data_IF_681858842786
#
_entry.id   IF_681858842786
#
_cell.length_a   1.000
_cell.length_b   1.000
_cell.length_c   1.000
_cell.angle_alpha   90.00
_cell.angle_beta   90.00
_cell.angle_gamma   90.00
#
_symmetry.space_group_name_H-M   'P 1'
#
loop_
_entity.id
_entity.type
_entity.pdbx_description
1 polymer ?
#
# COMPACT_ATOMS: atom_id res chain seq x y z
N UNK A 1 16.61 -1.44 -14.81
CA UNK A 1 17.14 -2.20 -16.91
C UNK A 1 18.13 -0.85 -16.85
N UNK A 2 18.21 -1.17 -18.09
CA UNK A 2 19.47 -0.20 -18.53
C UNK A 2 19.06 0.86 -19.28
N UNK A 3 20.01 2.10 -19.45
CA UNK A 3 19.92 3.61 -19.65
C UNK A 3 19.96 3.72 -21.04
N UNK A 4 20.78 2.40 -22.02
CA UNK A 4 20.82 3.00 -22.93
C UNK A 4 20.25 1.61 -24.11
N UNK A 5 20.13 1.27 -24.94
CA UNK A 5 19.87 0.32 -26.07
C UNK A 5 20.78 -0.72 -26.00
N UNK A 6 22.07 0.16 -25.83
CA UNK A 6 23.49 -0.76 -26.25
C UNK A 6 24.31 -1.49 -24.71
N UNK A 7 23.69 -1.12 -23.67
CA UNK A 7 23.68 -1.27 -22.43
C UNK A 7 22.85 -2.36 -22.17
N UNK A 8 21.35 -2.59 -22.59
CA UNK A 8 20.59 -3.56 -22.68
C UNK A 8 20.99 -4.58 -23.16
N UNK A 9 21.58 -4.47 -24.43
CA UNK A 9 21.95 -5.69 -25.34
C UNK A 9 23.04 -6.22 -24.44
N UNK A 10 23.95 -5.36 -24.07
CA UNK A 10 25.19 -6.37 -23.30
C UNK A 10 25.03 -6.60 -21.76
N UNK A 11 23.77 -6.39 -21.25
CA UNK A 11 23.15 -7.03 -19.83
C UNK A 11 22.42 -8.22 -20.07
N UNK A 12 21.42 -8.12 -21.84
CA UNK A 12 20.75 -9.58 -22.33
C UNK A 12 21.85 -10.50 -22.88
N UNK A 13 23.11 -10.63 -23.35
CA UNK A 13 23.67 -10.90 -23.88
C UNK A 13 24.72 -11.66 -22.25
N UNK A 14 24.77 -10.87 -21.40
CA UNK A 14 25.40 -11.74 -20.29
C UNK A 14 24.54 -12.13 -19.54
N UNK A 15 23.28 -12.19 -19.44
CA UNK A 15 22.27 -12.98 -19.10
C UNK A 15 21.91 -14.38 -19.56
N UNK A 16 21.92 -14.23 -20.90
CA UNK A 16 21.66 -15.56 -21.37
C UNK A 16 22.79 -16.28 -22.04
N UNK A 17 24.04 -15.82 -21.86
CA UNK A 17 25.36 -16.89 -21.59
C UNK A 17 25.12 -17.54 -20.37
N UNK A 18 24.70 -16.62 -18.95
CA UNK A 18 24.66 -17.16 -17.79
C UNK A 18 23.44 -18.02 -17.65
N UNK A 19 22.29 -18.17 -18.26
CA UNK A 19 21.22 -18.79 -18.37
C UNK A 19 21.68 -20.36 -19.39
N UNK A 20 22.40 -19.58 -20.16
CA UNK A 20 23.18 -21.33 -21.04
C UNK A 20 23.93 -22.04 -20.51
N UNK A 21 25.27 -21.38 -19.40
CA UNK A 21 25.72 -22.04 -18.84
C UNK A 21 25.26 -22.94 -17.48
N UNK A 22 23.84 -22.26 -17.25
CA UNK A 22 23.16 -22.77 -15.75
C UNK A 22 22.21 -23.89 -16.66
N UNK A 23 22.38 -24.36 -17.97
CA UNK A 23 21.04 -25.18 -18.41
C UNK A 23 20.00 -24.88 -18.37
N UNK A 24 19.62 -23.10 -17.85
CA UNK A 24 18.33 -23.07 -17.94
C UNK A 24 17.46 -22.25 -18.74
N UNK A 25 16.60 -22.72 -19.46
CA UNK A 25 15.60 -22.18 -20.22
C UNK A 25 14.49 -21.39 -20.34
N UNK A 26 14.81 -20.70 -20.70
CA UNK A 26 13.72 -19.40 -20.83
C UNK A 26 12.60 -19.85 -22.41
N UNK A 27 11.81 -19.09 -22.27
CA UNK A 27 9.98 -19.26 -22.98
C UNK A 27 10.21 -18.30 -23.47
N UNK A 28 11.08 -18.10 -25.12
CA UNK A 28 10.79 -16.89 -25.76
C UNK A 28 9.55 -16.67 -26.40
N UNK A 29 8.07 -17.17 -26.24
CA UNK A 29 7.26 -16.82 -26.22
C UNK A 29 6.12 -15.59 -25.34
N UNK A 30 6.79 -15.82 -23.93
CA UNK A 30 6.60 -15.53 -23.11
C UNK A 30 7.41 -14.17 -22.39
N UNK A 31 8.51 -13.93 -23.36
CA UNK A 31 9.56 -13.13 -22.88
C UNK A 31 9.25 -11.77 -23.53
N UNK A 32 9.64 -10.70 -22.82
CA UNK A 32 9.15 -9.28 -23.46
C UNK A 32 10.87 -8.83 -23.21
N UNK A 33 11.63 -8.29 -24.25
CA UNK A 33 12.27 -7.44 -24.34
C UNK A 33 12.55 -5.73 -25.03
N UNK A 34 13.47 -5.14 -24.63
CA UNK A 34 13.50 -3.91 -25.19
C UNK A 34 12.09 -2.74 -25.07
N UNK A 35 11.13 -3.14 -24.04
CA UNK A 35 10.39 -2.62 -24.05
C UNK A 35 10.38 -1.19 -22.48
N UNK A 36 9.82 -0.25 -22.88
CA UNK A 36 10.10 0.56 -22.25
C UNK A 36 9.03 0.64 -20.50
N UNK A 37 7.88 -0.01 -20.94
CA UNK A 37 7.35 -0.62 -20.05
C UNK A 37 6.40 -2.16 -20.00
N UNK A 38 6.78 -3.02 -19.14
CA UNK A 38 6.72 -4.32 -18.94
C UNK A 38 6.03 -4.54 -18.07
N UNK A 39 4.69 -5.48 -18.38
CA UNK A 39 3.85 -6.21 -17.26
C UNK A 39 4.72 -7.41 -16.50
N UNK A 40 4.64 -7.29 -15.35
CA UNK A 40 5.32 -7.82 -13.96
C UNK A 40 4.72 -8.17 -12.98
N UNK A 41 4.48 -9.81 -12.58
CA UNK A 41 3.86 -10.02 -10.84
C UNK A 41 1.70 -8.94 -11.16
N UNK A 42 1.72 -8.67 -12.14
CA UNK A 42 0.41 -7.35 -12.14
C UNK A 42 0.32 -5.76 -12.08
N UNK A 43 1.70 -5.91 -12.29
CA UNK A 43 1.93 -4.21 -12.09
C UNK A 43 2.59 -3.85 -13.98
N UNK A 44 2.34 -2.34 -14.22
CA UNK A 44 3.31 -2.24 -15.27
C UNK A 44 4.41 -1.40 -14.29
N UNK A 45 5.95 -1.87 -15.32
CA UNK A 45 6.84 -1.25 -14.78
C UNK A 45 7.76 -0.24 -15.60
N UNK A 46 7.57 0.91 -15.25
CA UNK A 46 8.25 1.65 -16.27
C UNK A 46 9.24 2.07 -16.05
N UNK A 47 10.16 2.96 -16.90
CA UNK A 47 11.26 3.84 -15.94
C UNK A 47 11.22 4.92 -15.35
N UNK A 48 10.06 5.31 -14.92
CA UNK A 48 9.68 6.44 -13.99
C UNK A 48 8.82 5.61 -12.66
N UNK A 49 8.58 4.57 -12.98
CA UNK A 49 7.43 3.50 -11.40
C UNK A 49 7.06 2.79 -11.91
N UNK A 50 6.27 1.86 -10.79
CA UNK A 50 5.36 0.67 -10.90
C UNK A 50 3.95 1.83 -10.59
N UNK A 51 3.07 1.03 -11.90
CA UNK A 51 1.95 1.09 -11.01
C UNK A 51 0.82 -0.07 -11.30
N UNK A 52 -0.35 -0.19 -11.09
CA UNK A 52 -1.46 -0.79 -10.84
C UNK A 52 -1.52 -1.54 -12.81
N UNK A 53 -1.81 -2.60 -13.39
CA UNK A 53 -2.18 -2.63 -14.81
C UNK A 53 -3.72 -2.13 -14.84
N UNK A 54 -3.83 -1.80 -15.83
CA UNK A 54 -5.29 -1.12 -16.16
C UNK A 54 -6.42 -1.86 -16.18
N UNK A 55 -6.02 -3.78 -16.58
CA UNK A 55 -6.88 -4.99 -16.37
C UNK A 55 -7.17 -4.80 -14.62
N UNK A 56 -6.97 -4.38 -14.05
CA UNK A 56 -6.88 -5.02 -12.64
C UNK A 56 -7.25 -4.29 -12.09
N UNK A 57 -6.86 -2.63 -12.03
CA UNK A 57 -7.73 -1.06 -12.31
C UNK A 57 -9.33 -1.39 -12.60
N UNK A 58 -9.76 -2.06 -14.05
CA UNK A 58 -11.13 -2.33 -13.68
C UNK A 58 -11.41 -3.22 -13.66
N UNK A 59 -11.30 -4.50 -13.09
CA UNK A 59 -11.96 -5.70 -12.14
C UNK A 59 -11.90 -5.55 -11.18
N UNK A 60 -11.33 -4.74 -10.29
CA UNK A 60 -11.46 -3.52 -8.98
C UNK A 60 -12.67 -2.97 -8.92
N UNK A 61 -12.57 -2.04 -10.30
CA UNK A 61 -13.75 -1.00 -9.95
C UNK A 61 -15.24 -1.62 -10.04
N UNK A 62 -15.49 -2.61 -11.04
CA UNK A 62 -16.56 -3.31 -11.35
C UNK A 62 -17.18 -4.43 -10.32
N UNK A 63 -16.43 -4.51 -9.28
CA UNK A 63 -16.40 -5.67 -8.36
C UNK A 63 -17.24 -5.15 -7.43
N UNK A 64 -18.50 -5.68 -7.09
CA UNK A 64 -19.59 -5.61 -6.21
C UNK A 64 -19.16 -5.99 -4.94
N UNK A 65 -19.64 -5.04 -3.40
CA UNK A 65 -19.98 -5.85 -2.35
C UNK A 65 -19.86 -7.31 -2.17
N UNK A 66 -18.89 -7.65 -1.43
CA UNK A 66 -19.14 -8.82 -0.88
C UNK A 66 -20.41 -9.79 -0.35
N UNK A 67 -21.61 -10.58 -0.11
CA UNK A 67 -22.06 -10.68 0.59
C UNK A 67 -22.22 -11.74 1.47
N UNK A 68 -21.21 -11.95 1.78
CA UNK A 68 -20.61 -13.17 2.85
C UNK A 68 -19.54 -12.57 3.25
N UNK A 69 -18.77 -12.93 4.75
CA UNK A 69 -17.89 -12.39 5.60
C UNK A 69 -16.64 -12.95 4.98
N UNK A 70 -16.84 -13.94 4.71
CA UNK A 70 -15.62 -14.90 3.55
C UNK A 70 -15.46 -13.81 2.33
N UNK A 71 -15.98 -13.47 1.84
CA UNK A 71 -15.62 -12.56 0.67
C UNK A 71 -15.06 -10.95 1.38
N UNK A 72 -15.34 -10.55 1.57
CA UNK A 72 -14.80 -9.18 2.46
C UNK A 72 -13.61 -10.05 2.88
N UNK A 73 -13.11 -10.94 3.53
CA UNK A 73 -11.98 -11.18 3.80
C UNK A 73 -10.98 -11.51 2.61
N UNK A 74 -11.82 -12.09 1.78
CA UNK A 74 -11.02 -12.85 0.57
C UNK A 74 -10.54 -11.15 0.06
N UNK A 75 -11.57 -10.41 -0.31
CA UNK A 75 -11.18 -8.85 -0.86
C UNK A 75 -10.19 -8.33 0.21
N UNK A 76 -10.04 -7.82 1.44
CA UNK A 76 -8.60 -7.77 2.14
C UNK A 76 -7.23 -8.71 1.99
N UNK A 77 -7.37 -9.68 1.62
CA UNK A 77 -6.45 -10.67 1.28
C UNK A 77 -5.70 -10.47 0.56
N UNK A 78 -6.50 -9.85 -0.55
CA UNK A 78 -6.33 -9.59 -2.43
C UNK A 78 -5.47 -8.29 -2.42
N UNK A 79 -6.37 -7.49 -1.04
CA UNK A 79 -5.70 -5.80 -1.22
C UNK A 79 -4.11 -6.20 -0.46
N UNK A 80 -4.01 -7.43 0.57
CA UNK A 80 -2.65 -7.23 0.96
C UNK A 80 -1.73 -7.40 -0.34
N UNK A 81 -1.75 -7.10 -1.25
CA UNK A 81 -0.62 -7.35 -2.21
C UNK A 81 -0.35 -6.29 -2.82
N UNK A 82 -1.93 -4.80 -2.92
CA UNK A 82 -1.67 -3.84 -3.09
C UNK A 82 -1.93 -2.64 -2.62
N UNK A 83 -1.42 -3.07 -1.40
CA UNK A 83 -1.13 -2.34 0.09
C UNK A 83 -0.81 -0.73 0.24
N UNK A 84 0.72 -1.21 -0.55
CA UNK A 84 1.60 -0.38 -0.93
C UNK A 84 1.09 0.68 -1.79
N UNK A 85 0.08 0.74 -2.60
CA UNK A 85 -0.48 1.90 -3.49
C UNK A 85 -1.66 1.81 -2.82
N UNK A 86 -2.08 1.99 -1.78
CA UNK A 86 -3.01 2.54 -0.66
C UNK A 86 -2.75 3.09 0.23
N UNK A 87 -3.09 4.18 -0.13
CA UNK A 87 -2.93 5.19 1.21
C UNK A 87 -3.97 5.22 2.06
N UNK A 88 -3.21 5.47 3.55
CA UNK A 88 -4.25 5.22 4.48
C UNK A 88 -5.11 3.70 4.42
N UNK A 89 -4.44 2.77 4.12
CA UNK A 89 -5.21 1.46 4.14
C UNK A 89 -5.59 1.13 5.71
N UNK A 90 -4.51 1.02 6.26
CA UNK A 90 -5.53 0.40 7.57
C UNK A 90 -6.65 1.55 8.07
N UNK A 91 -6.58 2.62 7.47
CA UNK A 91 -7.76 3.51 8.06
C UNK A 91 -9.07 2.99 7.52
N UNK A 92 -8.69 2.81 6.14
CA UNK A 92 -10.23 2.91 5.59
C UNK A 92 -10.80 1.15 5.70
N UNK A 93 -9.74 0.14 5.67
CA UNK A 93 -9.80 -1.06 5.76
C UNK A 93 -10.28 -1.42 6.78
N UNK A 94 -10.41 -0.24 8.41
CA UNK A 94 -10.85 -0.77 9.75
C UNK A 94 -12.35 -1.29 9.68
N UNK A 95 -13.41 -0.33 9.26
CA UNK A 95 -14.87 -1.08 9.10
C UNK A 95 -14.65 -2.05 8.49
N UNK A 96 -14.33 -2.81 7.70
CA UNK A 96 -14.09 -3.80 6.68
C UNK A 96 -13.31 -5.21 8.05
N UNK A 97 -12.83 -4.83 8.61
CA UNK A 97 -12.11 -5.84 9.96
C UNK A 97 -13.16 -6.15 11.17
N UNK A 98 -13.95 -4.94 11.36
CA UNK A 98 -14.87 -4.91 12.23
C UNK A 98 -16.70 -5.74 11.93
N UNK A 99 -16.43 -6.28 10.73
CA UNK A 99 -17.63 -7.11 10.40
C UNK A 99 -18.05 -8.29 10.88
N UNK A 100 -19.22 -8.65 10.95
CA UNK A 100 -19.53 -10.04 11.96
C UNK A 100 -19.91 -10.50 10.63
N UNK A 101 -20.42 -12.30 10.93
CA UNK A 101 -20.74 -13.45 9.90
C UNK A 101 -22.63 -12.67 9.72
N UNK A 102 -23.15 -12.52 11.18
CA UNK A 102 -24.29 -11.81 11.69
C UNK A 102 -24.70 -10.63 10.52
N UNK A 103 -23.59 -9.91 10.81
CA UNK A 103 -24.24 -8.33 10.05
C UNK A 103 -24.34 -8.51 8.67
N UNK A 104 -23.00 -9.40 8.15
CA UNK A 104 -23.29 -9.63 6.72
C UNK A 104 -24.20 -10.02 6.30
N UNK A 105 -24.62 -11.29 6.91
CA UNK A 105 -26.00 -12.63 6.42
C UNK A 105 -27.60 -11.85 6.99
N UNK A 106 -27.34 -10.99 7.90
CA UNK A 106 -28.21 -10.11 8.10
C UNK A 106 -28.73 -8.70 7.63
N UNK A 107 -27.62 -8.53 6.88
CA UNK A 107 -27.67 -6.99 5.64
C UNK A 107 -27.65 -5.82 6.68
N UNK A 108 -27.67 -6.25 7.98
CA UNK A 108 -28.23 -4.84 8.89
C UNK A 108 -26.58 -3.64 8.81
N UNK A 109 -27.22 -2.45 9.15
CA UNK A 109 -25.85 -1.40 8.63
C UNK A 109 -24.59 -1.85 8.25
N UNK A 110 -24.50 -1.84 6.63
CA UNK A 110 -23.62 -2.24 6.01
C UNK A 110 -22.86 -0.64 5.73
N UNK A 111 -23.42 0.20 6.01
CA UNK A 111 -23.05 1.41 5.36
C UNK A 111 -21.56 1.95 5.31
N UNK A 112 -21.28 2.05 6.43
CA UNK A 112 -19.93 2.51 6.57
C UNK A 112 -18.63 1.04 5.77
N UNK A 113 -19.06 -0.02 6.00
CA UNK A 113 -18.46 -1.21 5.09
C UNK A 113 -19.00 -0.83 3.56
N UNK A 114 -19.74 -0.63 2.90
CA UNK A 114 -19.99 -0.44 1.64
C UNK A 114 -19.32 0.85 1.03
N UNK A 115 -18.81 2.02 1.96
CA UNK A 115 -18.29 3.27 2.04
C UNK A 115 -16.95 2.76 2.17
N UNK A 116 -16.06 2.31 2.87
CA UNK A 116 -14.72 2.11 2.91
C UNK A 116 -14.66 1.28 1.69
N UNK A 117 -15.27 0.13 1.28
CA UNK A 117 -14.43 -0.69 0.14
C UNK A 117 -14.59 0.31 -1.05
N UNK A 118 -15.79 1.01 -1.63
CA UNK A 118 -15.75 1.86 -2.53
C UNK A 118 -14.68 3.17 -2.50
N UNK A 119 -14.35 3.46 -1.29
CA UNK A 119 -12.84 4.48 -0.91
C UNK A 119 -12.04 3.38 -1.21
N UNK A 120 -11.73 2.17 -0.96
CA UNK A 120 -10.24 1.30 -0.97
C UNK A 120 -10.42 1.34 -2.72
N UNK A 121 -11.24 0.81 -3.45
CA UNK A 121 -11.44 0.95 -5.34
C UNK A 121 -11.16 1.82 -5.50
N UNK A 122 -11.64 3.41 -5.19
CA UNK A 122 -10.76 4.53 -5.49
C UNK A 122 -9.64 4.54 -5.69
N UNK A 123 -9.00 4.14 -3.95
CA UNK A 123 -7.43 4.66 -3.86
C UNK A 123 -7.06 3.79 -5.01
N UNK A 124 -7.24 2.77 -5.02
CA UNK A 124 -6.58 1.84 -5.90
C UNK A 124 -6.60 2.11 -7.67
N UNK A 125 -7.28 2.62 -7.70
CA UNK A 125 -7.70 3.10 -9.11
C UNK A 125 -6.75 4.65 -9.33
N UNK A 126 -7.27 5.65 -8.15
CA UNK A 126 -6.44 6.93 -8.25
C UNK A 126 -5.16 7.25 -8.37
N UNK A 127 -4.43 5.95 -7.74
CA UNK A 127 -3.08 6.00 -7.37
C UNK A 127 -2.06 5.66 -8.72
N UNK A 128 -1.84 7.15 -9.57
CA UNK A 128 -1.28 6.81 -10.85
C UNK A 128 0.20 5.96 -11.30
N UNK A 129 1.10 6.46 -10.09
CA UNK A 129 2.16 5.91 -10.37
C UNK A 129 3.24 5.89 -9.37
N UNK A 130 4.01 5.09 -8.15
CA UNK A 130 4.83 4.76 -7.59
C UNK A 130 6.22 5.16 -8.03
N UNK A 131 6.56 6.13 -7.48
CA UNK A 131 8.23 6.16 -8.01
C UNK A 131 9.10 5.23 -7.30
N UNK A 132 10.30 4.99 -8.57
CA UNK A 132 11.62 4.52 -7.78
C UNK A 132 11.92 5.25 -7.03
N UNK A 133 12.69 4.49 -5.65
CA UNK A 133 13.06 4.91 -5.07
C UNK A 133 15.30 5.39 -5.12
N UNK A 134 15.22 6.98 -5.81
CA UNK A 134 16.23 7.72 -6.13
C UNK A 134 17.09 7.82 -4.38
N UNK A 135 18.16 6.92 -4.20
CA UNK A 135 18.74 7.47 -3.26
C UNK A 135 19.54 8.60 -2.75
N UNK A 136 20.03 9.11 -3.82
CA UNK A 136 20.65 10.49 -4.00
C UNK A 136 19.63 11.71 -3.64
N UNK A 137 18.47 11.74 -3.75
CA UNK A 137 17.80 12.66 -3.09
C UNK A 137 16.89 12.44 -1.73
N UNK A 138 16.70 13.12 -1.01
CA UNK A 138 16.28 13.12 0.42
C UNK A 138 14.90 12.15 -0.13
N UNK A 139 14.33 11.51 1.27
CA UNK A 139 13.05 10.70 1.02
C UNK A 139 12.18 12.20 1.91
N UNK A 140 10.69 11.86 1.46
CA UNK A 140 10.01 12.59 1.84
C UNK A 140 9.00 11.93 3.30
N UNK A 141 8.97 11.59 4.41
CA UNK A 141 7.83 10.97 5.31
C UNK A 141 6.88 12.24 5.76
N UNK A 142 5.21 11.77 5.96
CA UNK A 142 4.50 12.40 6.08
C UNK A 142 3.66 11.67 6.67
N UNK A 143 3.28 12.03 8.20
CA UNK A 143 2.31 10.60 9.07
C UNK A 143 0.83 11.47 8.63
N UNK A 144 0.20 10.29 8.66
CA UNK A 144 -0.96 10.64 9.15
C UNK A 144 -1.66 9.25 9.96
N UNK A 145 -1.65 10.11 11.21
CA UNK A 145 -2.76 9.39 12.03
C UNK A 145 -4.09 9.61 12.90
N UNK A 146 -4.92 9.06 13.05
CA UNK A 146 -6.36 9.04 13.80
C UNK A 146 -6.43 8.04 15.08
N UNK A 147 -7.86 7.95 15.55
CA UNK A 147 -8.08 7.39 16.89
C UNK A 147 -7.62 5.77 17.00
N UNK A 148 -7.36 5.33 15.94
CA UNK A 148 -7.33 3.99 15.83
C UNK A 148 -6.04 3.49 14.60
N UNK A 149 -5.15 4.20 14.02
CA UNK A 149 -4.57 3.85 12.96
C UNK A 149 -3.32 4.95 12.97
N UNK A 150 -2.58 4.26 12.49
CA UNK A 150 -0.98 4.94 12.26
C UNK A 150 -0.52 4.60 10.51
N UNK A 151 -0.51 5.82 9.90
CA UNK A 151 0.28 5.30 8.44
C UNK A 151 0.70 6.36 7.84
N UNK A 152 1.99 6.27 6.97
CA UNK A 152 2.93 7.72 5.98
C UNK A 152 2.71 7.25 4.99
N UNK A 153 2.80 8.47 4.57
CA UNK A 153 3.21 8.52 2.62
C UNK A 153 4.88 8.36 3.15
N UNK A 154 5.86 7.24 2.12
CA UNK A 154 7.12 7.60 1.79
C UNK A 154 7.07 8.12 0.57
N UNK A 155 7.88 9.32 0.19
CA UNK A 155 7.43 9.81 -0.66
C UNK A 155 8.72 10.33 -1.18
N UNK A 156 9.32 11.10 -2.83
CA UNK A 156 10.40 11.58 -3.32
C UNK A 156 10.07 13.21 -3.33
N UNK A 157 10.67 14.40 -3.69
CA UNK A 157 10.71 15.56 -4.55
C UNK A 157 10.90 14.96 -6.34
N UNK A 158 10.06 15.35 -7.03
CA UNK A 158 10.12 15.26 -7.92
C UNK A 158 9.04 16.53 -9.00
N UNK A 159 10.17 17.25 -9.57
CA UNK A 159 9.58 18.05 -10.50
C UNK A 159 8.75 19.40 -9.61
N UNK A 160 8.82 19.74 -8.81
CA UNK A 160 7.91 20.38 -7.41
C UNK A 160 7.16 19.51 -6.46
N UNK A 161 6.85 18.50 -6.93
CA UNK A 161 5.94 17.90 -6.14
C UNK A 161 6.53 16.36 -5.29
N UNK A 162 6.59 16.00 -4.19
CA UNK A 162 6.25 15.19 -3.69
C UNK A 162 5.76 14.00 -4.36
N UNK A 163 6.55 13.13 -4.91
CA UNK A 163 5.48 11.98 -5.70
C UNK A 163 5.47 10.69 -4.30
N UNK A 164 4.64 9.70 -4.70
CA UNK A 164 4.61 8.52 -3.54
C UNK A 164 5.81 7.53 -4.53
N UNK A 165 6.54 7.15 -3.42
CA UNK A 165 7.26 5.87 -3.50
C UNK A 165 6.62 4.50 -2.84
N UNK A 166 6.06 4.97 -1.69
CA UNK A 166 5.44 3.29 -0.74
C UNK A 166 4.47 4.13 0.13
N UNK A 167 3.45 3.57 0.29
CA UNK A 167 2.11 3.81 1.38
C UNK A 167 2.85 2.86 2.74
N UNK A 168 2.46 2.85 3.93
CA UNK A 168 2.70 2.30 4.99
C UNK A 168 1.67 3.05 6.07
N UNK A 169 0.76 1.80 6.85
CA UNK A 169 0.15 1.88 7.92
C UNK A 169 -0.79 1.08 8.28
N UNK A 170 -0.44 1.11 9.55
CA UNK A 170 -1.47 0.00 10.71
C UNK A 170 -2.52 0.46 11.50
N UNK A 171 -3.00 -0.50 12.36
CA UNK A 171 -4.30 -0.43 13.35
C UNK A 171 -2.80 -0.64 14.54
N UNK A 172 -3.24 0.37 15.48
CA UNK A 172 -2.88 0.72 16.61
C UNK A 172 -3.33 -0.70 17.37
N UNK A 173 -2.51 -0.81 18.39
CA UNK A 173 -2.26 -1.81 19.68
C UNK A 173 -3.32 -0.85 21.10
N UNK A 174 -3.31 -1.92 21.87
CA UNK A 174 -4.48 -1.41 23.01
C UNK A 174 -4.33 -0.09 23.53
N UNK A 175 -2.67 -0.46 23.91
CA UNK A 175 -1.81 0.51 24.89
C UNK A 175 -1.79 1.84 24.06
N UNK A 176 -1.52 1.82 22.49
CA UNK A 176 -1.05 3.03 21.66
C UNK A 176 -2.24 4.08 21.36
N UNK A 177 -3.98 3.30 21.08
CA UNK A 177 -5.15 3.58 20.95
C UNK A 177 -5.12 4.84 21.90
N UNK A 178 -4.53 4.54 23.24
CA UNK A 178 -4.60 5.99 24.24
C UNK A 178 -3.79 7.07 24.29
N UNK A 179 -2.88 6.94 23.16
CA UNK A 179 -1.72 7.50 22.79
C UNK A 179 -2.45 8.77 22.29
N UNK A 180 -1.78 10.49 22.42
CA UNK A 180 -2.35 11.57 21.83
C UNK A 180 -2.05 11.02 20.58
N UNK A 181 -2.73 11.91 19.69
CA UNK A 181 -2.60 12.10 18.32
C UNK A 181 -1.01 12.04 17.76
N UNK A 182 -0.03 13.38 18.17
CA UNK A 182 0.89 13.62 17.92
C UNK A 182 2.16 12.24 18.36
N UNK A 183 1.57 11.47 19.39
CA UNK A 183 2.30 10.29 19.60
C UNK A 183 1.70 9.52 18.70
N UNK A 184 1.08 9.31 18.12
CA UNK A 184 0.75 8.18 17.45
C UNK A 184 1.48 8.94 15.64
N UNK A 185 1.12 9.86 15.47
CA UNK A 185 2.04 10.25 14.06
C UNK A 185 3.54 9.79 14.38
N UNK A 186 3.92 9.80 15.32
CA UNK A 186 5.47 9.31 15.61
C UNK A 186 5.59 8.04 15.50
N UNK A 187 4.39 7.09 15.84
CA UNK A 187 4.40 5.65 15.72
C UNK A 187 4.23 5.19 13.92
N UNK A 188 3.70 6.26 13.19
CA UNK A 188 3.85 6.45 11.74
C UNK A 188 4.96 6.13 11.40
N UNK A 189 6.41 7.09 11.73
CA UNK A 189 7.59 7.49 11.12
C UNK A 189 8.30 6.54 11.54
N UNK A 190 8.09 5.77 13.21
CA UNK A 190 9.00 4.74 13.65
C UNK A 190 8.39 3.65 12.07
N UNK A 191 7.17 3.30 12.16
CA UNK A 191 7.11 1.83 11.39
C UNK A 191 7.56 2.35 9.90
N UNK A 192 7.52 3.48 8.89
CA UNK A 192 8.37 3.90 8.41
C UNK A 192 9.64 3.55 8.36
N UNK A 193 10.45 4.04 9.37
CA UNK A 193 12.02 3.42 9.56
C UNK A 193 11.78 1.67 9.44
N UNK A 194 11.37 1.30 10.34
CA UNK A 194 11.42 -0.25 9.92
C UNK A 194 10.75 -0.98 9.05
N UNK A 195 9.84 -0.46 8.37
CA UNK A 195 9.60 -1.41 7.43
C UNK A 195 10.14 -0.83 5.77
N UNK A 196 10.90 -0.04 5.88
CA UNK A 196 11.04 0.79 4.55
C UNK A 196 12.95 1.04 4.86
N UNK A 197 13.70 0.45 6.10
CA UNK A 197 14.75 0.62 6.23
C UNK A 197 16.13 0.64 5.32
N UNK A 198 15.54 -1.12 4.79
CA UNK A 198 16.99 -1.34 3.70
C UNK A 198 16.51 0.29 2.54
N UNK A 199 15.62 0.69 2.26
CA UNK A 199 15.68 1.77 1.18
C UNK A 199 16.09 2.80 1.66
N UNK A 200 15.91 3.26 2.66
CA UNK A 200 15.98 4.79 3.85
C UNK A 200 17.24 4.96 4.27
N UNK A 201 17.85 3.76 4.43
CA UNK A 201 19.08 3.95 5.67
C UNK A 201 20.43 4.68 4.54
N UNK A 202 20.70 5.28 5.90
CA UNK A 202 21.85 6.46 5.31
C UNK A 202 21.47 7.40 4.33
N UNK A 203 20.21 7.66 4.10
CA UNK A 203 19.59 8.86 2.93
C UNK A 203 18.98 9.93 4.24
N UNK A 204 19.59 11.38 3.98
CA UNK A 204 18.46 12.37 4.74
C UNK A 204 16.92 12.52 4.41
N UNK A 205 16.32 12.10 5.16
CA UNK A 205 14.76 12.17 5.35
C UNK A 205 14.37 13.40 6.13
N UNK A 206 13.04 13.94 5.32
CA UNK A 206 12.72 15.28 5.36
C UNK A 206 11.34 15.09 6.01
N UNK A 207 10.72 15.07 7.32
CA UNK A 207 9.05 14.44 7.67
C UNK A 207 8.73 16.02 8.50
N UNK A 208 7.25 15.83 7.28
CA UNK A 208 6.25 16.88 7.36
C UNK A 208 5.10 16.63 8.54
N UNK A 209 5.10 16.75 9.94
CA UNK A 209 4.17 16.64 10.72
C UNK A 209 3.48 17.82 11.43
N UNK A 210 2.33 17.56 12.00
CA UNK A 210 1.74 18.78 12.40
C UNK A 210 1.71 18.81 13.34
N UNK A 211 3.14 18.20 14.19
CA UNK A 211 2.90 18.18 15.74
C UNK A 211 4.84 18.24 16.08
N UNK A 212 4.91 19.69 16.90
CA UNK A 212 6.06 19.85 17.69
C UNK A 212 6.75 18.81 18.25
N UNK A 213 5.46 17.36 19.20
CA UNK A 213 6.26 16.83 19.87
C UNK A 213 7.41 15.88 19.51
N UNK A 214 7.47 15.24 18.20
CA UNK A 214 8.18 14.58 17.56
C UNK A 214 9.87 15.43 17.53
N UNK A 215 9.94 16.59 17.25
CA UNK A 215 11.04 17.44 17.26
C UNK A 215 11.31 17.32 18.89
N UNK A 216 10.27 17.92 19.89
CA UNK A 216 10.69 17.58 21.18
C UNK A 216 11.45 16.19 21.78
N UNK A 217 10.96 15.26 20.91
CA UNK A 217 11.33 13.69 21.51
C UNK A 217 12.92 13.58 21.02
N UNK A 218 13.17 13.96 20.13
CA UNK A 218 14.78 13.81 19.52
C UNK A 218 16.00 14.39 20.23
N UNK A 219 15.15 15.88 20.74
CA UNK A 219 16.08 16.70 21.18
C UNK A 219 16.27 16.95 22.59
N UNK A 220 15.12 16.03 23.22
CA UNK A 220 15.32 16.39 24.75
C UNK A 220 15.65 15.64 25.73
N UNK A 221 16.58 16.02 26.78
CA UNK A 221 17.48 15.50 27.49
C UNK A 221 16.13 15.04 28.45
N UNK A 222 15.10 15.61 28.91
CA UNK A 222 14.10 14.77 29.84
C UNK A 222 13.10 13.38 29.03
N UNK A 223 13.76 12.98 28.17
CA UNK A 223 12.42 12.22 27.48
C UNK A 223 12.59 10.93 28.05
N UNK A 224 11.26 10.25 29.15
CA UNK A 224 11.40 9.79 29.85
C UNK A 224 10.42 8.79 29.30
N UNK A 225 10.45 6.85 29.86
CA UNK A 225 9.47 6.08 29.11
C UNK A 225 10.05 5.84 28.07
N UNK A 226 8.44 5.38 27.51
CA UNK A 226 8.40 4.82 26.13
C UNK A 226 9.03 5.85 24.96
N UNK A 227 9.28 7.47 25.14
CA UNK A 227 9.80 8.65 24.40
C UNK A 227 11.41 7.61 24.39
N UNK A 228 12.18 7.29 25.48
CA UNK A 228 13.88 6.96 24.47
C UNK A 228 13.88 6.25 23.79
N UNK A 229 13.16 4.98 24.19
CA UNK A 229 13.54 4.16 22.64
C UNK A 229 13.05 4.94 21.28
N UNK A 230 12.04 5.54 21.48
CA UNK A 230 11.39 6.28 20.36
C UNK A 230 12.80 7.23 19.91
N UNK A 231 13.15 8.26 20.66
CA UNK A 231 14.55 8.93 20.44
C UNK A 231 15.56 8.35 19.85
N UNK A 232 16.13 7.30 20.24
CA UNK A 232 17.08 6.04 20.29
C UNK A 232 16.65 5.66 18.59
N UNK A 233 15.65 5.42 18.40
CA UNK A 233 15.44 5.02 16.90
C UNK A 233 15.27 6.13 16.16
N UNK A 234 14.78 7.57 16.43
CA UNK A 234 15.04 8.40 15.47
C UNK A 234 16.21 8.66 15.35
N UNK A 235 17.23 8.72 16.36
CA UNK A 235 18.68 9.22 15.96
C UNK A 235 19.49 8.87 15.31
N UNK A 236 19.14 7.22 15.01
CA UNK A 236 19.85 6.71 14.03
C UNK A 236 20.02 7.52 12.54
N UNK A 237 19.22 8.38 11.97
CA UNK A 237 18.72 8.64 10.80
C UNK A 237 18.98 10.29 10.67
N UNK A 238 19.50 10.63 9.69
CA UNK A 238 19.31 12.21 9.28
C UNK A 238 18.02 12.51 9.16
N UNK A 239 17.58 13.37 10.18
CA UNK A 239 15.90 13.71 10.02
C UNK A 239 15.68 15.17 10.44
N UNK A 240 15.57 16.14 9.04
CA UNK A 240 14.90 16.79 8.84
C UNK A 240 13.72 17.28 9.27
N UNK A 241 12.91 18.05 10.45
CA UNK A 241 11.42 17.80 11.10
C UNK A 241 10.83 19.57 10.67
N UNK A 242 10.29 18.81 9.69
CA UNK A 242 9.12 20.42 9.55
C UNK A 242 7.71 20.43 10.06
N UNK A 243 7.38 21.25 10.78
CA UNK A 243 6.21 21.63 11.24
C UNK A 243 4.93 22.03 10.09
N UNK A 244 3.88 21.38 9.60
CA UNK A 244 2.96 22.21 8.91
C UNK A 244 1.53 22.17 9.98
N UNK A 245 1.19 23.14 10.06
CA UNK A 245 -0.05 23.34 11.07
C UNK A 245 -1.13 23.42 9.86
N UNK A 246 -1.22 23.59 9.21
CA UNK A 246 -2.53 23.71 7.74
C UNK A 246 -1.99 23.44 6.32
N UNK A 247 -2.79 22.31 5.67
CA UNK A 247 -2.39 21.87 4.58
C UNK A 247 -2.13 22.88 3.76
N UNK A 248 -3.23 24.49 3.58
CA UNK A 248 -2.56 25.94 2.97
C UNK A 248 -1.09 26.29 3.15
N UNK A 249 -0.07 26.12 4.43
CA UNK A 249 1.02 26.65 4.73
C UNK A 249 1.88 25.88 3.93
N UNK A 250 1.36 24.97 2.67
CA UNK A 250 2.35 24.83 1.69
C UNK A 250 2.56 23.14 1.15
N UNK A 251 2.45 22.78 2.16
CA UNK A 251 2.49 21.11 1.86
C UNK A 251 1.42 20.57 0.94
N UNK A 252 0.26 21.00 0.99
CA UNK A 252 -0.62 20.54 0.03
C UNK A 252 -0.14 20.99 -1.34
N UNK A 253 0.12 22.17 -1.85
CA UNK A 253 1.27 22.81 -2.83
C UNK A 253 1.78 21.69 -3.33
N UNK A 254 2.82 21.30 -2.66
CA UNK A 254 3.83 20.31 -2.81
C UNK A 254 3.51 18.92 -3.36
N UNK A 255 2.35 18.68 -2.43
CA UNK A 255 1.66 16.87 -2.70
C UNK A 255 1.78 16.61 -4.29
N UNK A 256 2.19 15.47 -4.78
CA UNK A 256 2.03 14.25 -6.04
C UNK A 256 1.15 14.10 -5.96
N UNK A 257 0.43 13.73 -7.20
CA UNK A 257 -0.52 12.82 -7.78
C UNK A 257 -0.52 11.59 -6.68
N UNK A 258 -1.54 11.14 -6.09
CA UNK A 258 -2.05 9.72 -5.44
C UNK A 258 -1.70 10.02 -4.29
N UNK A 259 -1.18 11.43 -3.46
CA UNK A 259 -1.27 11.85 -2.13
C UNK A 259 -2.43 12.51 -2.14
N UNK A 260 -3.20 12.32 -0.87
CA UNK A 260 -4.31 12.42 -0.68
C UNK A 260 -3.97 14.04 0.83
N UNK A 261 -4.45 15.51 0.31
CA UNK A 261 -4.49 15.73 1.68
C UNK A 261 -4.62 15.88 3.24
N UNK A 262 -4.27 16.02 4.28
CA UNK A 262 -5.17 15.53 5.59
C UNK A 262 -5.59 15.66 6.24
N UNK A 263 -6.55 16.98 5.57
CA UNK A 263 -7.69 17.96 6.00
C UNK A 263 -8.90 16.61 5.47
N UNK A 264 -9.00 15.95 3.99
CA UNK A 264 -9.58 15.17 3.81
C UNK A 264 -9.51 13.58 4.00
N UNK A 265 -8.45 12.90 4.69
CA UNK A 265 -8.06 12.46 5.22
C UNK A 265 -8.84 11.99 6.65
N UNK A 266 -8.53 13.09 7.61
CA UNK A 266 -9.75 13.22 8.35
C UNK A 266 -11.27 13.44 8.36
N UNK A 267 -11.51 13.89 7.32
CA UNK A 267 -13.06 13.55 6.96
C UNK A 267 -13.03 12.10 6.67
N UNK A 268 -12.67 11.19 5.71
CA UNK A 268 -12.70 10.10 5.89
C UNK A 268 -12.83 9.10 6.95
N UNK A 269 -11.73 10.00 8.06
CA UNK A 269 -11.90 9.06 9.20
C UNK A 269 -12.60 9.12 10.41
N UNK A 270 -13.04 10.52 10.11
CA UNK A 270 -14.69 10.47 10.92
C UNK A 270 -15.05 9.89 10.50
N UNK A 271 -16.17 9.64 9.26
CA UNK A 271 -17.46 8.84 8.98
C UNK A 271 -16.78 7.28 9.23
N UNK A 272 -15.33 6.86 9.04
CA UNK A 272 -15.28 5.87 9.12
C UNK A 272 -14.72 5.38 10.25
N UNK A 273 -14.97 5.78 11.48
CA UNK A 273 -14.93 5.58 12.99
C UNK A 273 -15.15 3.69 12.88
N UNK A 274 -14.70 3.31 13.49
CA UNK A 274 -14.81 1.58 13.92
C UNK A 274 -15.98 1.55 15.11
N UNK A 275 -17.12 0.97 15.02
CA UNK A 275 -18.05 1.29 16.07
C UNK A 275 -17.61 0.27 17.20
N UNK A 276 -16.40 -0.18 16.97
CA UNK A 276 -16.08 -0.58 18.83
C UNK A 276 -14.74 -0.35 19.23
N UNK A 277 -14.17 1.12 18.58
CA UNK A 277 -13.27 2.01 19.00
C UNK A 277 -12.05 0.93 19.02
N UNK A 278 -12.35 -0.59 18.08
CA UNK A 278 -11.29 -1.38 18.49
C UNK A 278 -11.00 -2.05 17.06
N UNK A 279 -10.16 -2.44 16.33
CA UNK A 279 -9.98 -2.95 15.13
C UNK A 279 -9.37 -4.17 15.44
N UNK A 280 -9.60 -5.39 15.26
CA UNK A 280 -8.72 -6.33 15.54
C UNK A 280 -8.45 -6.96 13.82
N UNK A 281 -7.19 -6.72 13.06
CA UNK A 281 -7.85 -7.87 11.84
C UNK A 281 -7.62 -9.00 12.07
N UNK A 282 -9.12 -9.89 11.50
CA UNK A 282 -9.01 -10.72 11.20
C UNK A 282 -7.61 -11.41 11.03
N UNK A 283 -7.91 -13.00 10.82
CA UNK A 283 -6.86 -13.82 9.46
C UNK A 283 -7.46 -13.71 8.39
N UNK A 284 -6.38 -13.07 7.41
CA UNK A 284 -6.45 -13.33 6.17
C UNK A 284 -6.86 -14.46 5.43
N UNK A 285 -7.79 -14.91 5.17
CA UNK A 285 -8.73 -15.54 4.49
C UNK A 285 -7.75 -15.95 2.73
N UNK A 286 -6.91 -17.22 2.93
CA UNK A 286 -6.20 -17.59 1.54
C UNK A 286 -7.38 -18.93 0.86
N UNK A 287 -6.99 -18.33 -0.60
CA UNK A 287 -8.10 -19.87 -1.16
C UNK A 287 -7.99 -21.08 -0.56
N UNK A 288 -6.63 -21.25 -0.40
CA UNK A 288 -6.77 -22.99 0.40
C UNK A 288 -7.47 -23.06 1.92
N UNK A 289 -8.26 -22.10 2.18
CA UNK A 289 -8.75 -22.44 3.65
C UNK A 289 -10.38 -21.71 3.37
N UNK A 290 -10.81 -21.49 2.12
CA UNK A 290 -12.26 -21.79 1.80
C UNK A 290 -12.40 -23.29 1.66
N UNK A 291 -13.52 -23.57 2.45
CA UNK A 291 -14.44 -24.65 2.05
C UNK A 291 -14.74 -25.34 0.68
N UNK A 292 -14.60 -25.86 0.34
CA UNK A 292 -15.25 -26.71 -1.35
C UNK A 292 -16.47 -26.17 -1.81
N UNK A 293 -17.63 -26.04 -0.27
CA UNK A 293 -18.71 -25.43 -0.57
C UNK A 293 -19.20 -23.76 -0.93
N UNK A 294 -17.91 -23.42 -0.47
CA UNK A 294 -17.87 -21.88 -0.61
C UNK A 294 -18.13 -21.33 -1.84
N UNK A 295 -19.39 -20.49 -1.65
CA UNK A 295 -19.75 -19.60 -2.81
C UNK A 295 -19.80 -18.47 -2.82
N UNK A 296 -18.90 -17.63 -3.87
CA UNK A 296 -18.45 -16.10 -3.84
C UNK A 296 -17.53 -16.19 -4.45
N UNK A 297 -17.01 -14.37 -4.61
CA UNK A 297 -15.77 -13.95 -5.75
C UNK A 297 -14.17 -14.13 -4.60
N UNK A 298 -13.43 -14.20 -5.63
CA UNK A 298 -11.51 -14.36 -5.10
C UNK A 298 -10.79 -13.49 -6.44
N UNK A 299 -10.42 -13.07 -6.13
CA UNK A 299 -9.60 -11.77 -6.79
C UNK A 299 -8.17 -12.71 -6.47
N UNK A 300 -7.29 -13.43 -7.60
CA UNK A 300 -6.19 -13.96 -7.21
C UNK A 300 -5.00 -13.23 -8.14
N UNK A 301 -3.83 -13.21 -7.97
CA UNK A 301 -2.80 -12.59 -7.85
C UNK A 301 -1.45 -13.75 -8.66
N UNK A 302 -2.26 -14.72 -9.73
CA UNK A 302 -1.14 -15.74 -10.35
C UNK A 302 -1.26 -14.54 -11.82
N UNK A 303 0.85 -14.37 -11.56
CA UNK A 303 1.10 -14.62 -13.47
C UNK A 303 1.01 -15.56 -13.95
N UNK A 304 1.36 -16.62 -13.00
CA UNK A 304 1.32 -18.17 -14.15
C UNK A 304 0.04 -18.70 -14.55
N UNK A 305 -1.29 -18.39 -13.94
CA UNK A 305 -2.31 -18.87 -14.05
C UNK A 305 -3.16 -18.45 -15.63
N UNK A 306 -3.36 -19.39 -16.45
CA UNK A 306 -3.82 -19.30 -17.93
C UNK A 306 -5.23 -19.27 -17.78
N UNK A 307 -6.39 -18.81 -18.52
CA UNK A 307 -7.74 -19.54 -19.10
C UNK A 307 -7.10 -20.41 -19.76
N UNK A 308 -8.38 -20.84 -20.29
CA UNK A 308 -8.03 -21.93 -21.48
C UNK A 308 -8.29 -21.29 -22.99
N UNK A 309 -8.55 -20.01 -22.93
CA UNK A 309 -9.17 -18.92 -23.99
C UNK A 309 -7.66 -18.85 -24.84
N UNK A 310 -6.13 -19.13 -24.56
CA UNK A 310 -4.95 -18.77 -25.58
C UNK A 310 -4.77 -17.46 -25.28
N UNK A 311 -5.31 -16.43 -24.54
CA UNK A 311 -4.96 -15.08 -24.36
C UNK A 311 -3.32 -14.70 -23.25
N UNK A 312 -2.42 -15.77 -23.72
CA UNK A 312 -1.82 -15.26 -22.48
C UNK A 312 -1.38 -15.31 -21.13
N UNK A 313 -0.50 -15.06 -20.15
CA UNK A 313 -0.84 -15.38 -18.62
C UNK A 313 -1.58 -14.43 -18.49
N UNK A 314 -2.48 -13.92 -17.35
CA UNK A 314 -3.21 -13.09 -16.85
C UNK A 314 -2.81 -12.79 -15.28
N UNK A 315 -2.09 -11.05 -15.58
CA UNK A 315 -1.61 -11.15 -13.74
C UNK A 315 -2.90 -10.83 -12.63
N UNK A 316 -3.74 -10.82 -13.17
CA UNK A 316 -5.04 -11.08 -12.31
C UNK A 316 -6.32 -11.95 -13.11
N UNK A 317 -6.99 -12.91 -12.04
CA UNK A 317 -8.14 -13.20 -12.38
C UNK A 317 -9.15 -13.47 -10.60
N UNK A 318 -10.20 -12.57 -11.59
CA UNK A 318 -11.62 -12.66 -11.16
C UNK A 318 -12.54 -14.49 -11.00
N UNK A 319 -12.34 -14.98 -9.89
CA UNK A 319 -12.97 -16.26 -10.10
C UNK A 319 -13.99 -16.48 -9.30
N UNK A 320 -15.35 -16.88 -9.69
CA UNK A 320 -16.69 -17.45 -8.87
C UNK A 320 -16.42 -18.25 -8.44
N UNK A 321 -16.09 -18.75 -7.01
CA UNK A 321 -16.64 -19.91 -6.89
C UNK A 321 -17.85 -20.44 -6.70
N UNK A 322 -17.95 -21.72 -6.45
CA UNK A 322 -16.92 -22.98 -6.35
C UNK A 322 -16.44 -23.48 -7.51
N UNK A 323 -17.04 -22.83 -8.25
CA UNK A 323 -16.87 -23.80 -9.95
C UNK A 323 -15.56 -23.14 -10.57
N UNK A 324 -14.71 -22.42 -9.93
CA UNK A 324 -13.58 -21.53 -10.64
C UNK A 324 -14.18 -21.08 -11.84
N UNK A 325 -15.01 -20.66 -11.82
CA UNK A 325 -15.20 -19.64 -13.04
C UNK A 325 -14.76 -18.34 -13.35
N UNK A 326 -13.63 -18.41 -14.59
CA UNK A 326 -13.34 -17.22 -14.86
C UNK A 326 -14.63 -16.03 -14.75
N UNK A 327 -14.32 -14.96 -14.29
CA UNK A 327 -15.79 -13.98 -14.58
C UNK A 327 -14.82 -12.74 -15.20
N UNK A 328 -13.60 -12.32 -15.10
CA UNK A 328 -12.75 -12.16 -16.11
C UNK A 328 -11.40 -12.34 -15.79
N UNK A 329 -10.30 -12.58 -16.65
CA UNK A 329 -9.32 -12.50 -16.88
C UNK A 329 -7.91 -11.97 -17.08
#
# INVERSE_FOLDING_TARGET
GAATWDQLCGDLDALLYRLRHWSISVSLPKSEFGKRVIPYLSHEIGAEGIRATPKIIKGIQELPFPSTLKGVQSFLGTLNYYHKFIEDYAVVAASLYELTDDQVRAGRDLSRAKESFEILKKKIVSTPLLRHPDRTKPFVIIPHANQWAACAVLGQMHDGFVQPVRFTGRVLSDAELKYHIAKKEILAVIRVLNVFKNMIEGCPLIIYTRHSVLKWVINSKTAEGRLVPWGVALSQYDLEIRKVSRDEDGLAVIMGAGITPREHLDEVAEVLIPAKGRVKQPPVVSVELLSEEYAGVVLSFDGAAKTSTRKGSCGCILWQLPEWKVLDA
#
